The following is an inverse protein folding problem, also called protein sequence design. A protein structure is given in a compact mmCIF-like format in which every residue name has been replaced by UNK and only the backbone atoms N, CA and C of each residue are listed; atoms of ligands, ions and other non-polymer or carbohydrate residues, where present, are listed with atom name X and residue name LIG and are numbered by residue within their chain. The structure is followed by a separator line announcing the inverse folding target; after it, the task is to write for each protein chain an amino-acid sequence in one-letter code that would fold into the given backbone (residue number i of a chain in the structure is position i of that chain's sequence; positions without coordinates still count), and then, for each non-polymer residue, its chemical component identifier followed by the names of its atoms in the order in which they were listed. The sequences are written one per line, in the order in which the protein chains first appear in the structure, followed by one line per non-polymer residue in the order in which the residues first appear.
data_IF_383995801894
#
_entry.id   IF_383995801894
#
_cell.length_a   1.000
_cell.length_b   1.000
_cell.length_c   1.000
_cell.angle_alpha   90.00
_cell.angle_beta   90.00
_cell.angle_gamma   90.00
#
_symmetry.space_group_name_H-M   'P 1'
#
loop_
_entity.id
_entity.type
_entity.pdbx_description
1 polymer ?
#
# COMPACT_ATOMS: atom_id res chain seq x y z
N UNK A 1 -39.58 -1.31 -3.05
CA UNK A 1 -38.83 -0.02 -2.16
C UNK A 1 -37.94 -0.18 -2.67
N UNK A 2 -37.81 0.89 -3.49
CA UNK A 2 -36.18 1.42 -4.26
C UNK A 2 -35.18 1.94 -3.27
N UNK A 3 -34.41 1.07 -2.83
CA UNK A 3 -33.01 1.24 -1.70
C UNK A 3 -32.69 2.68 -2.63
N UNK A 4 -32.62 4.14 -2.21
CA UNK A 4 -31.41 4.97 -2.48
C UNK A 4 -30.52 4.81 -2.19
N UNK A 5 -30.00 4.34 -3.27
CA UNK A 5 -28.38 4.28 -2.99
C UNK A 5 -27.32 5.29 -2.78
N UNK A 6 -26.99 5.49 -1.37
CA UNK A 6 -25.78 6.73 -1.81
C UNK A 6 -24.25 6.42 -2.20
N UNK A 7 -24.20 6.34 -3.45
CA UNK A 7 -23.10 6.33 -4.73
C UNK A 7 -21.78 7.04 -4.17
N UNK A 8 -20.51 6.53 -3.20
CA UNK A 8 -19.57 7.28 -2.80
C UNK A 8 -19.07 7.04 -3.67
N UNK A 9 -18.56 7.71 -4.66
CA UNK A 9 -17.69 7.87 -6.00
C UNK A 9 -16.72 8.67 -5.44
N UNK A 10 -15.21 7.86 -5.56
CA UNK A 10 -13.36 8.68 -5.15
C UNK A 10 -13.65 9.02 -6.44
N UNK A 11 -12.89 10.13 -6.81
CA UNK A 11 -12.69 10.90 -7.75
C UNK A 11 -11.48 11.55 -7.23
N UNK A 12 -10.86 12.16 -8.33
CA UNK A 12 -9.46 13.40 -8.38
C UNK A 12 -10.53 14.62 -7.98
N UNK A 13 -9.86 15.05 -7.11
CA UNK A 13 -10.67 16.37 -6.13
C UNK A 13 -10.18 17.55 -6.73
N UNK A 14 -9.37 17.23 -7.93
CA UNK A 14 -8.65 19.07 -8.34
C UNK A 14 -9.29 19.23 -9.49
N UNK A 15 -10.60 18.54 -9.99
CA UNK A 15 -11.24 18.56 -11.04
C UNK A 15 -12.48 19.32 -10.91
N UNK A 16 -13.09 19.21 -9.67
CA UNK A 16 -14.58 19.89 -9.02
C UNK A 16 -14.23 20.92 -8.07
N UNK A 17 -13.02 21.99 -7.98
CA UNK A 17 -13.00 22.93 -7.27
C UNK A 17 -13.10 23.88 -8.67
N UNK A 18 -14.32 24.37 -8.74
CA UNK A 18 -14.81 25.59 -9.84
C UNK A 18 -14.59 25.76 -10.71
N UNK A 19 -15.41 25.99 -11.86
CA UNK A 19 -15.43 26.90 -13.00
C UNK A 19 -15.44 28.09 -12.33
N UNK A 20 -14.18 29.06 -12.52
CA UNK A 20 -13.60 30.23 -12.54
C UNK A 20 -12.17 30.62 -13.54
N UNK A 21 -12.68 31.39 -14.01
CA UNK A 21 -11.70 32.16 -15.27
C UNK A 21 -10.29 32.50 -14.59
N UNK A 22 -10.38 32.68 -13.51
CA UNK A 22 -8.84 32.54 -12.72
C UNK A 22 -8.79 31.91 -11.31
N UNK A 23 -8.05 30.91 -11.62
CA UNK A 23 -7.28 29.86 -11.18
C UNK A 23 -5.68 29.99 -10.75
N UNK A 24 -5.34 29.92 -9.65
CA UNK A 24 -3.49 29.82 -9.28
C UNK A 24 -3.11 28.93 -10.11
N UNK A 25 -2.12 29.42 -10.77
CA UNK A 25 -1.66 28.23 -11.61
C UNK A 25 -0.63 27.32 -10.47
N UNK A 26 -1.78 25.96 -10.40
CA UNK A 26 -1.30 24.89 -9.67
C UNK A 26 0.68 24.44 -9.84
N UNK A 27 1.32 24.79 -8.75
CA UNK A 27 2.71 24.28 -8.73
C UNK A 27 2.92 23.24 -9.27
N UNK A 28 3.53 23.05 -10.33
CA UNK A 28 4.15 21.62 -10.98
C UNK A 28 5.23 21.16 -10.32
N UNK A 29 5.48 19.98 -9.56
CA UNK A 29 6.60 19.33 -9.06
C UNK A 29 7.10 18.03 -10.22
N UNK A 30 8.16 17.61 -9.99
CA UNK A 30 8.76 16.20 -10.15
C UNK A 30 9.32 15.78 -9.48
N UNK A 31 9.11 14.16 -9.98
CA UNK A 31 8.90 13.70 -8.95
C UNK A 31 10.72 13.05 -9.10
N UNK A 32 11.24 12.69 -7.59
CA UNK A 32 12.69 12.70 -7.91
C UNK A 32 12.82 11.47 -7.33
N UNK A 33 12.17 10.67 -6.70
CA UNK A 33 12.27 9.17 -5.88
C UNK A 33 10.79 9.22 -5.33
N UNK A 34 10.95 7.95 -5.20
CA UNK A 34 10.08 7.23 -5.09
C UNK A 34 10.18 5.80 -4.14
N UNK A 35 9.57 5.26 -3.53
CA UNK A 35 10.03 4.21 -1.93
C UNK A 35 8.53 3.47 -1.89
N UNK A 36 8.78 1.95 -1.43
CA UNK A 36 7.65 1.46 -1.34
C UNK A 36 8.07 0.49 -0.43
N UNK A 37 6.73 0.79 0.96
CA UNK A 37 7.30 0.13 1.92
C UNK A 37 5.84 -1.11 2.39
N UNK A 38 5.76 -1.74 1.10
CA UNK A 38 5.15 -2.85 1.45
C UNK A 38 3.56 -2.52 0.96
N UNK A 39 2.65 -1.94 1.14
CA UNK A 39 0.85 -1.17 1.68
C UNK A 39 1.45 0.12 1.48
N UNK A 40 2.66 1.16 1.58
CA UNK A 40 3.11 2.36 2.54
C UNK A 40 4.23 2.71 1.15
N UNK A 41 3.11 4.06 0.47
CA UNK A 41 4.67 4.42 -0.94
C UNK A 41 4.93 5.82 -0.47
N UNK A 42 5.84 6.52 -0.52
CA UNK A 42 6.64 7.84 -0.19
C UNK A 42 7.10 8.16 -1.61
N UNK A 43 6.66 8.93 -1.91
CA UNK A 43 7.63 9.80 -3.12
C UNK A 43 7.80 11.39 -2.23
N UNK A 44 9.32 11.55 -3.40
CA UNK A 44 10.02 12.76 -2.92
C UNK A 44 10.00 13.48 -4.29
N UNK A 45 9.43 15.12 -4.04
CA UNK A 45 9.70 15.58 -5.07
C UNK A 45 10.85 16.76 -5.05
N UNK A 46 11.04 17.77 -6.09
CA UNK A 46 11.96 18.23 -6.57
C UNK A 46 12.26 19.52 -5.76
N UNK A 47 11.41 20.27 -5.01
CA UNK A 47 11.43 20.90 -3.82
C UNK A 47 11.75 19.86 -2.60
N UNK A 48 12.24 19.21 -2.69
CA UNK A 48 12.41 17.78 -1.47
C UNK A 48 11.55 17.52 -0.67
N UNK A 49 9.91 18.02 -0.69
CA UNK A 49 8.79 17.86 0.02
C UNK A 49 8.64 16.19 -0.29
N UNK A 50 8.31 15.56 0.91
CA UNK A 50 7.95 14.27 1.08
C UNK A 50 6.52 13.65 1.21
N UNK A 51 6.00 13.12 0.70
CA UNK A 51 4.41 12.91 0.59
C UNK A 51 4.72 11.01 0.76
N UNK A 52 3.55 10.55 1.93
CA UNK A 52 2.70 9.29 2.29
C UNK A 52 1.53 9.15 1.31
N UNK A 53 1.58 8.69 0.22
CA UNK A 53 1.00 8.04 -1.15
C UNK A 53 -0.39 7.12 -0.02
N UNK A 54 -1.76 7.23 -0.51
CA UNK A 54 -2.36 6.13 -0.23
C UNK A 54 -3.51 5.78 -0.85
N UNK A 55 -3.18 4.54 -1.83
CA UNK A 55 -3.63 3.81 -2.44
C UNK A 55 -5.18 3.36 -2.27
N UNK A 56 -6.08 3.76 -2.52
CA UNK A 56 -7.62 3.29 -1.75
C UNK A 56 -7.92 2.26 -2.96
N UNK A 57 -7.83 0.99 -2.67
CA UNK A 57 -7.92 -0.38 -3.52
C UNK A 57 -9.64 -0.43 -3.48
N UNK A 58 -10.36 -1.22 -4.38
CA UNK A 58 -11.28 -1.55 -4.69
C UNK A 58 -11.97 -2.57 -3.65
N UNK A 59 -12.85 -2.87 -2.96
CA UNK A 59 -13.23 -4.06 -1.47
C UNK A 59 -14.70 -4.18 -1.69
N UNK A 60 -15.14 -5.28 -1.71
CA UNK A 60 -16.43 -5.96 -1.53
C UNK A 60 -16.98 -5.22 -0.35
N UNK A 61 -18.38 -4.26 -0.17
CA UNK A 61 -19.12 -3.60 0.69
C UNK A 61 -19.32 -4.72 1.82
N UNK A 62 -18.92 -3.94 3.19
CA UNK A 62 -19.06 -4.59 4.31
C UNK A 62 -20.75 -4.76 4.32
N UNK A 63 -20.94 -5.30 5.37
CA UNK A 63 -22.44 -5.96 6.39
C UNK A 63 -23.00 -4.31 6.51
N UNK A 64 -22.25 -3.34 7.24
CA UNK A 64 -22.54 -2.02 7.84
C UNK A 64 -23.27 -0.84 6.20
N UNK A 65 -22.21 -1.33 5.79
CA UNK A 65 -22.36 -0.55 4.32
C UNK A 65 -23.65 -0.81 3.38
N UNK A 66 -23.43 -2.09 3.16
CA UNK A 66 -24.55 -2.67 2.50
C UNK A 66 -26.13 -2.39 3.06
N UNK A 67 -25.78 -2.15 4.94
CA UNK A 67 -27.35 -2.09 5.37
C UNK A 67 -27.81 -0.34 5.32
N UNK A 68 -26.61 0.12 5.23
CA UNK A 68 -26.57 1.81 5.58
C UNK A 68 -26.84 2.20 3.55
N UNK A 69 -26.69 1.38 2.88
CA UNK A 69 -27.07 1.75 1.44
C UNK A 69 -26.17 2.25 0.90
N UNK A 70 -24.66 2.06 1.32
CA UNK A 70 -23.21 3.07 0.81
C UNK A 70 -22.53 2.20 -0.07
N UNK A 71 -22.04 2.86 -1.59
CA UNK A 71 -21.68 1.71 -2.42
C UNK A 71 -20.65 2.76 -2.94
N UNK A 72 -19.24 1.97 -2.24
CA UNK A 72 -18.40 2.81 -2.67
C UNK A 72 -17.68 2.14 -4.16
N UNK A 73 -17.45 3.68 -5.33
CA UNK A 73 -16.81 3.16 -6.45
C UNK A 73 -15.45 4.03 -6.41
N UNK A 74 -14.43 3.27 -6.92
CA UNK A 74 -13.42 4.09 -6.90
C UNK A 74 -13.04 3.72 -8.87
N UNK A 75 -12.48 5.38 -9.03
CA UNK A 75 -11.84 5.71 -10.03
C UNK A 75 -10.90 5.07 -10.85
N UNK A 76 -10.60 4.31 -12.17
CA UNK A 76 -9.74 3.77 -12.35
C UNK A 76 -8.21 4.36 -12.52
N UNK A 77 -8.22 5.38 -12.08
CA UNK A 77 -6.62 6.82 -11.87
C UNK A 77 -6.16 6.12 -10.36
N UNK A 78 -6.98 5.85 -9.43
CA UNK A 78 -6.53 5.33 -7.91
C UNK A 78 -6.20 3.93 -7.91
N UNK A 79 -6.52 3.04 -9.05
CA UNK A 79 -5.85 1.91 -8.95
C UNK A 79 -4.31 2.06 -9.99
N UNK A 80 -3.43 1.95 -8.70
CA UNK A 80 -2.01 1.42 -9.69
C UNK A 80 -1.00 1.11 -8.58
N UNK A 81 -0.29 0.19 -9.07
CA UNK A 81 0.24 -0.51 -8.12
C UNK A 81 2.38 0.08 -8.35
N UNK A 82 2.89 -0.85 -7.64
CA UNK A 82 4.60 -0.32 -7.94
C UNK A 82 4.80 -0.76 -9.57
N UNK A 83 5.68 0.76 -9.47
CA UNK A 83 6.09 0.92 -10.92
C UNK A 83 5.04 1.47 -11.64
N UNK A 84 4.15 2.04 -11.53
CA UNK A 84 3.66 2.51 -12.21
C UNK A 84 3.35 4.36 -12.09
N UNK A 85 4.53 4.83 -10.64
CA UNK A 85 4.61 6.17 -10.74
C UNK A 85 5.94 5.98 -10.68
N UNK A 86 6.51 6.93 -11.79
CA UNK A 86 8.04 7.12 -12.34
C UNK A 86 8.84 8.69 -11.87
N UNK A 87 10.36 8.44 -11.66
CA UNK A 87 10.69 9.26 -11.38
C UNK A 87 10.39 10.12 -12.75
N UNK A 88 10.35 11.56 -12.98
CA UNK A 88 10.35 12.33 -13.62
C UNK A 88 9.09 12.56 -14.06
N UNK A 89 7.58 11.60 -13.08
CA UNK A 89 6.80 12.00 -13.75
C UNK A 89 6.02 13.37 -12.86
N UNK A 90 5.35 14.28 -13.96
CA UNK A 90 4.68 15.35 -13.29
C UNK A 90 3.81 15.25 -12.59
N UNK A 91 3.91 15.94 -11.47
CA UNK A 91 2.90 16.08 -10.06
C UNK A 91 2.28 17.69 -10.26
N UNK A 92 0.50 17.20 -9.30
CA UNK A 92 0.27 18.54 -9.14
C UNK A 92 -0.35 18.13 -8.04
N UNK A 93 -0.28 18.40 -6.90
CA UNK A 93 -0.75 18.54 -5.54
C UNK A 93 -2.13 19.63 -5.32
N UNK A 94 -3.14 19.00 -4.61
CA UNK A 94 -4.75 19.56 -4.70
C UNK A 94 -5.14 19.33 -3.07
N UNK A 95 -5.72 20.31 -2.53
CA UNK A 95 -6.77 19.94 -1.03
C UNK A 95 -7.73 18.64 -1.51
N UNK A 96 -7.44 17.98 -0.62
CA UNK A 96 -8.57 16.86 -0.34
C UNK A 96 -9.71 17.53 0.15
N UNK A 97 -10.89 17.82 -1.26
CA UNK A 97 -11.89 18.63 -0.63
C UNK A 97 -13.05 17.03 -0.73
N UNK A 98 -12.91 16.12 -0.64
CA UNK A 98 -13.58 15.14 -0.21
C UNK A 98 -14.52 15.70 0.98
N UNK A 99 -15.83 15.26 0.80
CA UNK A 99 -17.41 15.92 1.98
C UNK A 99 -16.91 15.27 2.71
N UNK A 100 -16.02 15.62 4.09
CA UNK A 100 -15.74 15.17 5.19
C UNK A 100 -17.07 14.37 5.82
N UNK A 101 -18.70 15.00 5.60
CA UNK A 101 -19.72 13.68 6.32
C UNK A 101 -19.91 12.63 5.38
N UNK A 102 -19.34 12.40 4.32
CA UNK A 102 -19.25 11.07 3.60
C UNK A 102 -18.42 10.13 4.74
N UNK A 103 -17.29 10.58 5.14
CA UNK A 103 -16.23 9.85 6.32
C UNK A 103 -17.08 8.92 7.04
N UNK A 104 -18.05 9.60 7.93
CA UNK A 104 -18.89 8.98 8.50
C UNK A 104 -19.61 7.15 8.31
N UNK A 105 -20.11 7.54 6.88
CA UNK A 105 -20.48 6.23 6.01
C UNK A 105 -19.37 5.11 5.71
N UNK A 106 -18.26 5.63 5.88
CA UNK A 106 -17.18 4.16 5.80
C UNK A 106 -17.00 3.57 7.20
N UNK A 107 -16.33 2.29 6.38
CA UNK A 107 -15.55 1.41 7.90
C UNK A 107 -14.93 2.21 8.47
N UNK A 108 -15.02 2.21 9.62
CA UNK A 108 -13.89 3.02 11.07
C UNK A 108 -12.55 3.00 10.61
N UNK A 109 -12.08 1.88 10.24
CA UNK A 109 -10.78 1.76 9.85
C UNK A 109 -10.67 2.97 8.10
N UNK A 110 -11.17 2.42 7.23
CA UNK A 110 -11.36 3.19 6.65
C UNK A 110 -11.82 4.61 6.45
N UNK A 111 -12.46 5.16 7.56
CA UNK A 111 -12.62 6.73 7.83
C UNK A 111 -11.51 7.06 8.73
N UNK A 112 -10.99 6.14 9.80
CA UNK A 112 -9.48 6.84 10.86
C UNK A 112 -8.68 7.20 9.38
N UNK A 113 -8.23 6.25 8.45
CA UNK A 113 -7.20 6.35 7.87
C UNK A 113 -7.36 7.43 6.46
N UNK A 114 -8.22 7.52 5.78
CA UNK A 114 -8.76 8.95 4.83
C UNK A 114 -8.79 9.85 5.72
N UNK A 115 -9.02 10.08 6.79
CA UNK A 115 -8.91 11.52 7.52
C UNK A 115 -7.51 11.87 8.66
N UNK A 116 -6.44 11.25 7.68
CA UNK A 116 -5.11 11.78 7.75
C UNK A 116 -4.55 12.05 6.48
N UNK A 117 -5.46 11.60 5.17
CA UNK A 117 -5.12 12.32 4.13
C UNK A 117 -5.99 13.40 3.46
N UNK A 118 -5.15 14.77 4.13
CA UNK A 118 -5.78 15.88 3.97
C UNK A 118 -5.92 16.57 2.34
N UNK A 119 -4.88 15.71 1.38
CA UNK A 119 -4.08 16.25 0.10
C UNK A 119 -4.42 15.18 -0.78
N UNK A 120 -4.62 15.31 -2.39
CA UNK A 120 -4.55 14.38 -3.34
C UNK A 120 -3.08 15.07 -4.32
N UNK A 121 -2.54 13.96 -5.07
CA UNK A 121 -1.74 13.93 -5.62
C UNK A 121 -1.88 13.12 -6.77
N UNK A 122 -1.73 14.07 -8.37
CA UNK A 122 -2.39 13.66 -9.28
C UNK A 122 -0.49 13.58 -10.30
N UNK A 123 -0.54 12.19 -10.85
CA UNK A 123 0.40 12.19 -11.55
C UNK A 123 0.16 12.41 -13.01
N UNK A 124 0.40 13.42 -13.64
CA UNK A 124 0.07 13.38 -14.74
C UNK A 124 0.41 12.89 -16.21
N UNK A 125 1.51 12.29 -15.95
CA UNK A 125 2.83 11.56 -16.67
C UNK A 125 1.98 10.45 -17.03
N UNK A 126 1.75 9.27 -15.68
CA UNK A 126 0.97 7.93 -15.12
C UNK A 126 -0.61 8.26 -15.69
N UNK A 127 -1.15 9.25 -15.21
CA UNK A 127 -2.53 9.29 -15.11
C UNK A 127 -3.16 8.46 -13.76
N UNK A 128 -2.58 8.83 -12.61
CA UNK A 128 -2.56 8.05 -11.74
C UNK A 128 -2.85 9.19 -10.41
N UNK A 129 -3.81 8.51 -9.49
CA UNK A 129 -4.29 9.94 -8.79
C UNK A 129 -4.23 8.81 -7.01
N UNK A 130 -3.24 9.79 -6.05
CA UNK A 130 -3.60 9.17 -4.59
C UNK A 130 -3.71 10.11 -3.81
N UNK A 131 -4.75 9.78 -2.57
CA UNK A 131 -4.56 10.37 -1.32
C UNK A 131 -3.13 10.79 -0.73
N UNK A 132 -3.09 11.89 -0.42
CA UNK A 132 -1.56 12.32 0.58
C UNK A 132 -1.64 12.95 1.26
N UNK A 133 -0.39 12.71 2.01
CA UNK A 133 -0.40 13.82 3.26
C UNK A 133 1.35 13.79 3.38
N UNK A 134 2.07 15.47 3.70
CA UNK A 134 3.20 15.93 4.13
C UNK A 134 3.75 14.52 5.23
N UNK A 135 4.89 14.21 4.85
CA UNK A 135 5.69 13.61 6.26
C UNK A 135 6.88 14.13 6.24
N UNK A 136 7.41 14.29 7.35
CA UNK A 136 8.96 14.89 7.79
C UNK A 136 10.10 13.80 7.22
N UNK A 137 11.31 14.18 7.27
CA UNK A 137 11.88 13.20 6.90
C UNK A 137 12.16 12.17 8.09
N UNK A 138 12.12 12.59 9.45
CA UNK A 138 12.15 11.79 10.56
C UNK A 138 11.39 10.91 10.23
N UNK A 139 10.09 10.66 9.92
CA UNK A 139 8.56 10.11 9.95
C UNK A 139 8.78 8.94 9.10
N UNK A 140 10.25 9.66 7.66
CA UNK A 140 10.30 8.40 6.34
C UNK A 140 11.40 7.75 7.28
N UNK A 141 12.12 8.13 7.87
CA UNK A 141 13.37 7.05 8.50
C UNK A 141 12.81 6.14 9.32
N UNK A 142 11.90 6.55 9.94
CA UNK A 142 10.77 5.82 11.14
C UNK A 142 10.20 4.63 10.06
N UNK A 143 8.91 5.12 9.14
CA UNK A 143 8.87 4.04 7.96
C UNK A 143 9.71 3.07 7.68
N UNK A 144 11.21 3.63 7.48
CA UNK A 144 11.93 2.41 6.74
C UNK A 144 12.93 2.02 7.81
N UNK A 145 12.63 1.86 8.89
CA UNK A 145 13.46 1.17 9.97
C UNK A 145 12.57 0.06 10.00
N UNK A 146 11.04 0.36 10.45
CA UNK A 146 9.94 -0.55 10.96
C UNK A 146 9.77 -1.78 9.71
N UNK A 147 9.94 -0.94 8.26
CA UNK A 147 9.99 -2.30 7.59
C UNK A 147 10.85 -2.80 7.12
N UNK A 148 12.43 -2.56 7.47
CA UNK A 148 13.14 -3.26 7.42
C UNK A 148 13.77 -4.49 8.26
N UNK A 149 12.99 -4.40 9.40
CA UNK A 149 13.11 -4.79 10.91
C UNK A 149 12.22 -5.64 10.70
N UNK A 150 10.99 -5.25 9.84
CA UNK A 150 10.08 -6.86 9.74
C UNK A 150 10.24 -7.33 8.79
N UNK A 151 11.10 -7.17 7.76
CA UNK A 151 11.21 -7.64 6.60
C UNK A 151 12.53 -8.67 6.63
N UNK A 152 13.24 -8.10 7.80
CA UNK A 152 14.51 -9.20 8.59
C UNK A 152 13.96 -10.20 9.20
N UNK A 153 12.89 -9.78 10.44
CA UNK A 153 12.47 -11.11 10.57
C UNK A 153 11.89 -12.38 10.16
N UNK A 154 10.96 -11.60 8.81
CA UNK A 154 10.32 -12.67 8.39
C UNK A 154 11.45 -13.14 7.21
N UNK A 155 12.54 -12.62 6.31
CA UNK A 155 13.17 -13.58 6.07
C UNK A 155 14.01 -14.69 6.98
N UNK A 156 14.11 -14.01 8.37
CA UNK A 156 15.08 -14.92 9.01
C UNK A 156 14.32 -16.07 9.74
N UNK A 157 12.78 -16.24 10.07
CA UNK A 157 12.02 -16.68 10.36
C UNK A 157 11.65 -18.09 9.27
N UNK A 158 11.71 -17.72 7.72
CA UNK A 158 11.42 -18.29 6.25
C UNK A 158 12.86 -19.61 6.36
N UNK A 159 13.99 -18.38 6.86
CA UNK A 159 15.16 -19.22 6.86
C UNK A 159 15.62 -19.94 7.46
N UNK A 160 15.17 -19.96 8.88
CA UNK A 160 15.09 -20.90 10.44
C UNK A 160 14.12 -21.82 9.62
N UNK A 161 12.88 -21.63 9.61
CA UNK A 161 11.85 -22.77 9.11
C UNK A 161 12.35 -23.59 8.08
N UNK A 162 12.82 -23.05 6.80
CA UNK A 162 13.49 -24.13 5.61
C UNK A 162 14.44 -24.63 5.69
N UNK A 163 15.71 -23.95 6.60
CA UNK A 163 16.71 -24.35 6.27
C UNK A 163 17.13 -25.19 7.48
N UNK A 164 16.92 -24.87 8.76
CA UNK A 164 17.36 -25.34 9.59
C UNK A 164 16.21 -26.79 10.08
N UNK A 165 14.62 -26.48 9.82
CA UNK A 165 14.11 -27.36 10.21
C UNK A 165 13.86 -28.74 9.25
N UNK A 166 13.84 -28.04 7.95
CA UNK A 166 13.31 -28.98 7.05
C UNK A 166 14.82 -29.64 6.35
N UNK A 167 16.19 -29.10 6.59
CA UNK A 167 17.23 -29.68 6.51
C UNK A 167 17.61 -30.79 7.61
N UNK A 168 17.45 -30.10 8.89
CA UNK A 168 17.65 -30.72 9.66
C UNK A 168 16.79 -32.29 9.82
N UNK A 169 15.56 -32.09 9.43
CA UNK A 169 14.58 -33.42 9.35
C UNK A 169 15.03 -34.09 8.59
N UNK A 170 15.33 -33.59 6.81
CA UNK A 170 15.83 -34.66 5.92
C UNK A 170 17.28 -35.66 6.45
N UNK A 171 17.79 -34.33 6.59
CA UNK A 171 19.41 -35.00 6.80
C UNK A 171 19.62 -36.21 8.05
N UNK A 172 18.56 -36.00 9.21
CA UNK A 172 18.13 -36.78 10.14
C UNK A 172 18.17 -38.12 9.77
N UNK A 173 16.74 -37.99 9.09
CA UNK A 173 15.71 -39.26 8.52
C UNK A 173 16.78 -40.47 7.48
N UNK A 174 17.64 -39.11 6.69
CA UNK A 174 18.71 -40.21 5.68
C UNK A 174 19.73 -40.60 5.89
N UNK A 175 20.00 -39.94 7.30
CA UNK A 175 21.66 -40.35 8.00
C UNK A 175 21.00 -41.56 8.91
N UNK A 176 19.81 -41.83 9.69
CA UNK A 176 19.18 -42.87 9.90
C UNK A 176 19.22 -44.53 9.14
N UNK A 177 18.26 -43.92 7.97
CA UNK A 177 17.98 -44.95 7.13
C UNK A 177 19.73 -45.60 6.39
N UNK A 178 20.51 -44.49 5.96
CA UNK A 178 21.88 -45.17 5.49
C UNK A 178 22.56 -45.70 6.48
N UNK A 179 22.20 -45.12 8.24
CA UNK A 179 23.35 -45.80 9.27
C UNK A 179 22.59 -47.56 9.90
N UNK A 180 21.62 -47.53 9.44
CA UNK A 180 20.59 -48.63 9.50
C UNK A 180 20.94 -49.35 8.45
N UNK A 181 20.89 -49.48 7.24
CA UNK A 181 20.73 -50.43 6.59
C UNK A 181 22.40 -50.79 6.44
N UNK A 182 23.66 -50.24 6.70
CA UNK A 182 24.67 -50.29 6.38
C UNK A 182 25.37 -50.76 7.67
N UNK A 183 24.31 -50.98 8.87
CA UNK A 183 25.02 -51.63 10.07
C UNK A 183 24.72 -53.32 9.74
N UNK A 184 22.88 -52.96 8.98
CA UNK A 184 22.52 -54.35 8.89
C UNK A 184 23.23 -54.97 8.23
N UNK A 185 23.66 -54.52 6.79
CA UNK A 185 24.43 -55.53 5.56
C UNK A 185 25.92 -55.92 6.45
N UNK A 186 26.25 -55.15 7.01
CA UNK A 186 27.60 -55.06 7.63
C UNK A 186 27.48 -56.31 8.66
N UNK A 187 26.23 -56.37 9.86
CA UNK A 187 26.37 -57.47 10.54
C UNK A 187 25.82 -58.93 10.43
N UNK A 188 25.78 -58.44 8.83
CA UNK A 188 24.94 -60.13 7.95
C UNK A 188 26.28 -60.69 7.25
N UNK A 189 27.05 -59.74 7.11
CA UNK A 189 28.45 -60.58 6.46
C UNK A 189 29.20 -61.21 7.65
N UNK A 190 29.12 -61.01 8.83
CA UNK A 190 30.02 -61.28 10.24
C UNK A 190 29.24 -62.65 10.48
#
# INVERSE_FOLDING_TARGET
MKKLFVVLTIFSAIVFSKAKADQPVFDKFYMQHYVSFGNTFVVMLDDNSMWELFCFKPRSQTWSEWWNSVKIDVDENFLWKEGDWMVQDQIIIGENNLDRALYGKLKEEDQKRLGYFDYVIENLSGNKVAFARPISFAEFTNLFIDYSNYQYDQGYSSGHTTGYLNGYNSGYSDGKISGYDKGYTDGLLD
#
